data_IF_875743157901
#
_entry.id   IF_875743157901
#
_cell.length_a   1.000
_cell.length_b   1.000
_cell.length_c   1.000
_cell.angle_alpha   90.00
_cell.angle_beta   90.00
_cell.angle_gamma   90.00
#
_symmetry.space_group_name_H-M   'P 1'
#
loop_
_entity.id
_entity.type
_entity.pdbx_description
1 polymer ?
#
# COMPACT_ATOMS: atom_id res chain seq x y z
N UNK A 1 21.07 16.59 7.48
CA UNK A 1 19.78 16.43 7.22
C UNK A 1 19.49 17.78 7.99
N UNK A 2 19.10 18.94 7.11
CA UNK A 2 18.44 20.21 7.73
C UNK A 2 17.11 19.84 8.47
N UNK A 3 16.48 20.63 9.51
CA UNK A 3 15.71 19.90 10.45
C UNK A 3 14.46 20.29 9.34
N UNK A 4 14.16 21.12 8.56
CA UNK A 4 12.88 21.77 7.74
C UNK A 4 12.90 20.19 6.48
N UNK A 5 13.83 19.38 5.96
CA UNK A 5 13.48 18.05 5.12
C UNK A 5 13.05 17.13 6.00
N UNK A 6 13.69 17.14 7.39
CA UNK A 6 13.12 16.04 8.32
C UNK A 6 11.89 15.76 8.49
N UNK A 7 10.89 17.14 8.60
CA UNK A 7 9.64 17.44 8.49
C UNK A 7 8.51 17.11 7.76
N UNK A 8 9.55 17.09 6.31
CA UNK A 8 8.63 16.71 4.99
C UNK A 8 8.32 15.35 5.37
N UNK A 9 9.01 14.77 6.16
CA UNK A 9 9.00 12.79 6.13
C UNK A 9 7.48 12.44 7.19
N UNK A 10 7.32 13.37 8.01
CA UNK A 10 6.19 13.21 9.02
C UNK A 10 5.20 13.96 9.09
N UNK A 11 4.52 13.42 9.76
CA UNK A 11 2.92 14.40 9.91
C UNK A 11 3.34 15.41 10.94
N UNK A 12 2.42 16.52 10.81
CA UNK A 12 2.76 17.53 11.90
C UNK A 12 2.82 17.22 13.08
N UNK A 13 1.78 15.98 13.48
CA UNK A 13 1.45 15.36 14.52
C UNK A 13 2.91 14.48 15.04
N UNK A 14 3.44 14.11 14.46
CA UNK A 14 4.72 13.47 15.08
C UNK A 14 5.79 13.86 15.24
N UNK A 15 5.83 15.55 14.52
CA UNK A 15 6.93 16.55 15.10
C UNK A 15 6.74 16.99 16.03
N UNK A 16 5.53 17.25 16.26
CA UNK A 16 5.24 17.78 17.96
C UNK A 16 5.50 17.00 19.04
N UNK A 17 5.55 15.40 18.84
CA UNK A 17 4.90 14.16 19.93
C UNK A 17 6.41 13.34 19.78
N UNK A 18 7.27 13.72 18.75
CA UNK A 18 8.71 12.59 18.78
C UNK A 18 9.45 13.53 19.83
N UNK A 19 9.85 12.20 20.99
CA UNK A 19 11.24 12.65 21.81
C UNK A 19 12.47 13.12 20.96
N UNK A 20 13.30 14.19 21.67
CA UNK A 20 14.76 14.31 21.28
C UNK A 20 15.70 13.27 20.44
N UNK A 21 15.43 12.14 21.16
CA UNK A 21 15.76 10.82 20.57
C UNK A 21 15.62 11.00 19.34
N UNK A 22 14.46 10.63 18.88
CA UNK A 22 14.38 10.21 17.52
C UNK A 22 15.31 11.55 16.36
N UNK A 23 15.15 12.68 16.80
CA UNK A 23 14.86 14.04 15.62
C UNK A 23 16.88 13.67 16.08
N UNK A 24 17.41 13.08 16.93
CA UNK A 24 18.69 13.17 16.94
C UNK A 24 19.05 11.60 16.30
N UNK A 25 18.42 10.73 16.07
CA UNK A 25 18.47 9.70 15.04
C UNK A 25 18.04 9.64 14.08
N UNK A 26 17.69 10.72 13.52
CA UNK A 26 17.49 11.26 11.84
C UNK A 26 18.58 11.90 11.67
N UNK A 27 19.16 12.98 12.43
CA UNK A 27 19.96 14.13 12.20
C UNK A 27 21.43 12.72 11.63
N UNK A 28 21.72 11.46 12.20
CA UNK A 28 22.46 10.60 12.34
C UNK A 28 22.30 10.21 11.59
N UNK A 29 21.00 9.69 10.61
CA UNK A 29 20.70 8.85 9.67
C UNK A 29 20.52 9.82 8.38
N UNK A 30 20.35 11.23 8.35
CA UNK A 30 20.16 11.72 7.19
C UNK A 30 20.91 11.36 5.92
N UNK A 31 22.20 10.85 5.54
CA UNK A 31 22.74 10.65 4.32
C UNK A 31 22.02 9.35 3.87
N UNK A 32 21.52 8.29 4.98
CA UNK A 32 21.14 7.60 4.50
C UNK A 32 19.79 7.03 4.17
N UNK A 33 19.35 7.93 4.98
CA UNK A 33 17.55 8.58 4.47
C UNK A 33 17.45 9.01 2.84
N UNK A 34 18.10 10.07 3.16
CA UNK A 34 18.21 10.78 1.47
C UNK A 34 18.76 9.58 0.39
N UNK A 35 19.67 8.70 0.51
CA UNK A 35 19.81 7.55 -0.56
C UNK A 35 18.52 7.45 -0.51
N UNK A 36 17.83 6.38 0.82
CA UNK A 36 16.69 5.32 0.53
C UNK A 36 15.34 5.89 -0.08
N UNK A 37 15.34 7.47 0.32
CA UNK A 37 14.39 8.79 -1.18
C UNK A 37 14.64 8.54 -2.13
N UNK A 38 15.96 8.85 -2.70
CA UNK A 38 16.35 8.73 -3.81
C UNK A 38 15.66 6.99 -4.31
N UNK A 39 16.16 5.64 -3.61
CA UNK A 39 16.18 4.69 -4.22
C UNK A 39 14.84 4.18 -4.27
N UNK A 40 13.43 5.31 -3.81
CA UNK A 40 12.48 4.77 -3.83
C UNK A 40 11.86 3.84 -2.48
N UNK A 41 12.99 3.35 -1.26
CA UNK A 41 13.09 2.73 -0.45
C UNK A 41 13.03 3.25 1.40
N UNK A 42 12.50 4.66 0.85
CA UNK A 42 12.72 5.13 2.06
C UNK A 42 12.08 5.01 3.53
N UNK A 43 10.30 4.03 2.79
CA UNK A 43 9.56 3.82 3.63
C UNK A 43 9.90 2.46 4.21
N UNK A 44 10.16 1.99 3.70
CA UNK A 44 11.09 0.71 4.31
C UNK A 44 12.30 0.82 5.48
N UNK A 45 13.02 1.09 4.92
CA UNK A 45 14.06 1.65 5.64
C UNK A 45 13.76 2.56 7.22
N UNK A 46 12.90 3.93 6.94
CA UNK A 46 12.49 4.60 7.99
C UNK A 46 12.24 3.45 8.85
N UNK A 47 10.90 2.73 8.29
CA UNK A 47 10.12 1.59 9.48
C UNK A 47 11.05 0.64 9.87
N UNK A 48 11.94 -0.08 9.70
CA UNK A 48 12.86 -0.75 10.10
C UNK A 48 13.50 -0.33 11.50
N UNK A 49 13.66 1.49 10.96
CA UNK A 49 14.13 1.99 12.60
C UNK A 49 13.60 2.56 13.05
N UNK A 50 12.27 2.66 13.25
CA UNK A 50 11.13 3.33 13.91
C UNK A 50 10.43 1.98 14.65
N UNK A 51 10.35 1.16 14.54
CA UNK A 51 10.58 -0.35 15.32
C UNK A 51 11.05 0.02 16.97
N UNK A 52 12.21 0.53 17.01
CA UNK A 52 12.85 0.73 17.86
C UNK A 52 12.67 2.10 19.08
N UNK A 53 11.92 2.85 18.11
CA UNK A 53 11.73 3.82 18.63
C UNK A 53 10.15 3.86 18.76
N UNK A 54 9.18 3.50 18.31
CA UNK A 54 7.89 2.80 18.60
C UNK A 54 7.49 2.51 19.68
N UNK A 55 8.57 1.45 20.30
CA UNK A 55 8.29 0.96 21.75
C UNK A 55 8.71 1.86 22.50
N UNK A 56 9.01 2.87 22.11
CA UNK A 56 10.05 4.50 23.19
C UNK A 56 8.25 5.42 23.49
N UNK A 57 7.51 5.86 22.28
CA UNK A 57 7.02 6.81 21.83
C UNK A 57 5.19 6.71 21.78
N UNK A 58 5.19 5.24 21.60
CA UNK A 58 3.50 4.99 21.13
C UNK A 58 3.30 5.84 19.95
N UNK A 59 3.86 6.51 19.34
CA UNK A 59 3.06 6.93 17.89
C UNK A 59 2.42 6.21 17.12
N UNK A 60 1.61 6.52 16.30
CA UNK A 60 0.45 5.88 15.43
C UNK A 60 1.15 5.51 13.95
N UNK A 61 1.28 6.76 13.79
CA UNK A 61 1.42 6.42 12.43
C UNK A 61 2.74 7.61 11.82
N UNK A 62 3.25 6.66 10.41
CA UNK A 62 4.46 7.41 9.59
C UNK A 62 3.48 8.15 8.37
N UNK A 63 4.47 9.26 8.83
CA UNK A 63 3.84 10.06 7.38
C UNK A 63 4.86 11.06 6.60
N UNK A 64 5.08 10.33 5.39
CA UNK A 64 6.04 11.51 4.32
C UNK A 64 5.82 11.65 3.31
N UNK A 65 6.32 12.18 2.66
CA UNK A 65 5.86 12.93 1.23
C UNK A 65 7.26 12.25 -0.07
N UNK A 66 6.44 11.94 -1.43
CA UNK A 66 7.22 11.23 -2.27
C UNK A 66 7.07 11.55 -3.14
N UNK A 67 7.74 12.68 -4.31
CA UNK A 67 7.22 13.26 -5.49
C UNK A 67 6.19 14.14 -4.73
N UNK A 68 5.13 14.11 -5.60
CA UNK A 68 3.88 14.94 -5.37
C UNK A 68 3.24 14.41 -4.42
N UNK A 69 3.31 13.15 -4.12
CA UNK A 69 1.86 12.33 -3.03
C UNK A 69 2.65 12.33 -1.61
N UNK A 70 1.98 11.98 -1.29
CA UNK A 70 1.97 11.36 0.47
C UNK A 70 1.91 9.76 0.71
N UNK A 71 2.21 9.20 1.42
CA UNK A 71 2.35 7.62 1.96
C UNK A 71 2.30 7.54 3.79
N UNK A 72 1.48 7.08 4.27
CA UNK A 72 0.94 7.11 5.26
C UNK A 72 0.91 5.33 5.39
N UNK A 73 1.89 5.50 6.77
CA UNK A 73 1.82 3.88 7.34
C UNK A 73 1.79 3.64 8.57
N UNK A 74 0.23 3.27 8.90
CA UNK A 74 0.08 2.73 10.50
C UNK A 74 0.80 2.60 11.03
N UNK A 75 0.63 1.96 12.57
CA UNK A 75 1.39 1.45 13.39
C UNK A 75 1.05 -0.04 13.41
N UNK A 76 0.07 -0.04 12.98
CA UNK A 76 -0.27 -1.58 13.17
C UNK A 76 -0.26 -2.88 11.48
N UNK A 77 0.61 -1.90 10.64
CA UNK A 77 0.95 -2.14 9.35
C UNK A 77 1.91 -3.16 9.71
N UNK A 78 2.12 -4.69 9.42
CA UNK A 78 3.22 -5.17 9.61
C UNK A 78 4.04 -5.43 8.51
N UNK A 79 4.85 -5.10 9.03
CA UNK A 79 6.24 -5.15 8.24
C UNK A 79 7.22 -6.21 7.88
N UNK A 80 7.04 -7.23 8.78
CA UNK A 80 7.37 -8.62 8.52
C UNK A 80 6.53 -9.97 7.55
N UNK A 81 5.59 -9.11 7.13
CA UNK A 81 4.72 -9.38 6.11
C UNK A 81 5.92 -9.55 4.84
N UNK A 82 5.98 -10.61 4.05
CA UNK A 82 6.76 -10.79 2.62
C UNK A 82 5.71 -10.13 1.84
N UNK A 83 4.62 -9.83 1.68
CA UNK A 83 4.03 -8.52 0.81
C UNK A 83 4.36 -7.52 1.21
N UNK A 84 4.69 -7.09 2.70
CA UNK A 84 4.98 -5.64 2.93
C UNK A 84 5.96 -5.15 1.89
N UNK A 85 7.08 -5.26 1.34
CA UNK A 85 8.34 -4.79 0.52
C UNK A 85 7.37 -4.66 -0.84
N UNK A 86 6.29 -5.21 -1.37
CA UNK A 86 5.58 -5.13 -2.46
C UNK A 86 4.63 -4.01 -2.29
N UNK A 87 3.93 -3.93 -1.10
CA UNK A 87 2.87 -2.96 -0.73
C UNK A 87 3.71 -1.69 -0.72
N UNK A 88 4.69 -1.58 0.20
CA UNK A 88 5.76 -0.25 -0.22
C UNK A 88 6.14 0.41 -1.75
N UNK A 89 6.62 -0.49 -2.64
CA UNK A 89 6.68 -0.45 -3.94
C UNK A 89 5.58 0.38 -4.73
N UNK A 90 4.46 -0.45 -4.51
CA UNK A 90 3.09 0.14 -5.24
C UNK A 90 3.04 1.38 -4.31
N UNK A 91 3.05 1.72 -3.54
CA UNK A 91 2.94 3.04 -2.36
C UNK A 91 3.53 3.78 -3.25
N UNK A 92 4.91 3.75 -3.24
CA UNK A 92 6.10 4.68 -3.80
C UNK A 92 5.55 4.88 -5.56
N UNK A 93 5.53 3.75 -6.23
CA UNK A 93 4.16 4.37 -7.66
C UNK A 93 3.42 4.99 -8.36
N UNK A 94 2.56 4.86 -6.97
CA UNK A 94 1.80 6.16 -7.07
C UNK A 94 2.07 7.14 -6.40
N UNK A 95 2.36 7.65 -4.97
CA UNK A 95 2.76 8.66 -4.74
C UNK A 95 3.97 9.67 -5.42
N UNK A 96 5.29 8.70 -6.42
CA UNK A 96 5.49 9.54 -7.77
C UNK A 96 4.95 10.46 -8.31
N UNK A 97 3.70 9.47 -8.80
CA UNK A 97 2.07 10.34 -9.58
C UNK A 97 1.69 11.31 -9.13
N UNK A 98 1.67 11.55 -8.18
CA UNK A 98 0.87 12.39 -7.04
C UNK A 98 0.03 12.37 -6.13
N UNK A 99 -0.44 10.94 -5.78
CA UNK A 99 -1.60 9.94 -5.15
C UNK A 99 -1.00 10.38 -3.56
N UNK A 100 -2.30 10.01 -2.85
CA UNK A 100 -1.97 10.10 -1.46
C UNK A 100 -2.79 8.59 -1.30
N UNK A 101 -1.27 7.69 -0.37
CA UNK A 101 -1.47 6.41 -0.20
C UNK A 101 -1.65 6.40 1.71
N UNK A 102 -2.53 5.24 1.82
CA UNK A 102 -2.67 4.69 3.09
C UNK A 102 -1.84 3.57 3.00
N UNK A 103 -1.18 2.34 3.53
CA UNK A 103 -0.92 1.32 3.70
C UNK A 103 -2.39 0.66 5.23
N UNK A 104 -2.62 -0.21 4.94
CA UNK A 104 -3.56 -0.87 5.96
C UNK A 104 -3.55 -1.59 6.98
N UNK A 105 -3.53 -2.08 7.73
CA UNK A 105 -3.41 -3.16 8.77
C UNK A 105 -4.50 -3.88 8.22
N UNK A 106 -3.70 -5.94 8.31
CA UNK A 106 -4.62 -7.00 7.82
C UNK A 106 -5.34 -7.03 9.63
N UNK A 107 -6.22 -7.52 9.98
CA UNK A 107 -7.38 -7.24 10.78
C UNK A 107 -7.77 -8.69 10.63
N UNK A 108 -7.57 -9.90 11.44
CA UNK A 108 -8.03 -10.46 11.24
C UNK A 108 -9.51 -11.30 12.14
N UNK A 109 -10.19 -10.31 12.83
CA UNK A 109 -11.28 -10.21 13.45
C UNK A 109 -10.77 -8.91 14.25
N UNK A 110 -11.48 -8.19 13.36
CA UNK A 110 -11.42 -6.06 14.04
C UNK A 110 -12.58 -6.27 15.59
N UNK A 111 -12.12 -5.81 16.78
CA UNK A 111 -12.45 -5.23 16.93
C UNK A 111 -13.54 -4.01 16.67
N UNK A 112 -14.92 -3.65 16.65
CA UNK A 112 -15.57 -2.87 15.63
C UNK A 112 -15.18 -1.44 16.00
N UNK A 113 -14.28 -0.85 16.87
CA UNK A 113 -14.01 0.20 17.06
C UNK A 113 -12.84 0.35 16.25
N UNK A 114 -11.78 -0.43 16.04
CA UNK A 114 -10.49 -0.70 14.94
C UNK A 114 -10.67 -0.67 13.67
N UNK A 115 -11.51 -1.52 13.32
CA UNK A 115 -11.91 -1.57 11.70
C UNK A 115 -12.78 -0.34 11.01
N UNK A 116 -13.68 0.18 12.02
CA UNK A 116 -14.26 1.29 11.63
C UNK A 116 -13.06 2.94 11.45
N UNK A 117 -11.82 2.63 12.15
CA UNK A 117 -10.93 3.56 12.17
C UNK A 117 -10.33 3.37 11.15
N UNK A 118 -9.76 2.77 10.33
CA UNK A 118 -9.47 2.20 9.07
C UNK A 118 -10.32 1.78 8.06
N UNK A 119 -11.27 1.33 8.03
CA UNK A 119 -12.51 0.84 6.95
C UNK A 119 -13.81 1.64 6.84
N UNK A 120 -13.81 2.40 7.79
CA UNK A 120 -15.19 2.89 7.92
C UNK A 120 -15.75 3.32 6.70
N UNK A 121 -15.26 3.48 5.55
CA UNK A 121 -16.08 3.56 4.19
C UNK A 121 -16.26 2.38 3.65
N UNK A 122 -16.17 0.82 4.22
CA UNK A 122 -16.73 0.14 3.96
C UNK A 122 -17.49 -0.11 4.32
N UNK A 123 -18.14 -0.12 5.68
CA UNK A 123 -19.16 -0.52 6.32
C UNK A 123 -20.29 -0.38 5.41
N UNK A 124 -21.60 -0.90 5.52
CA UNK A 124 -22.46 -0.88 4.61
C UNK A 124 -22.34 -1.67 2.86
N UNK A 125 -21.17 -1.60 2.56
CA UNK A 125 -20.80 -1.92 1.25
C UNK A 125 -20.78 -3.71 1.46
N UNK A 126 -20.56 -4.38 0.12
CA UNK A 126 -20.21 -5.78 -0.07
C UNK A 126 -18.96 -5.73 0.31
N UNK A 127 -18.06 -4.86 1.11
CA UNK A 127 -16.90 -5.25 1.29
C UNK A 127 -16.84 -4.77 3.20
N UNK A 128 -17.83 -4.87 3.28
CA UNK A 128 -17.56 -4.76 5.03
C UNK A 128 -16.94 -5.92 5.56
N UNK A 129 -16.19 -5.83 6.35
CA UNK A 129 -15.41 -6.90 7.21
C UNK A 129 -13.86 -7.71 6.40
N UNK A 130 -13.94 -6.96 5.00
CA UNK A 130 -12.37 -7.34 4.42
C UNK A 130 -11.84 -6.12 4.99
N UNK A 131 -10.26 -6.12 4.43
CA UNK A 131 -9.03 -5.59 4.95
C UNK A 131 -8.61 -5.41 3.39
N UNK A 132 -8.82 -4.53 2.57
CA UNK A 132 -7.96 -4.39 1.58
C UNK A 132 -6.39 -3.74 1.99
N UNK A 133 -5.37 -4.41 1.31
CA UNK A 133 -3.81 -3.36 1.67
C UNK A 133 -3.82 -1.88 1.42
N UNK A 134 -4.44 -1.60 0.24
CA UNK A 134 -3.87 0.05 -0.01
C UNK A 134 -5.17 0.83 0.05
N UNK A 135 -4.97 1.92 0.65
CA UNK A 135 -6.09 3.00 0.16
C UNK A 135 -5.23 3.89 -0.83
N UNK A 136 -5.61 4.47 -2.02
CA UNK A 136 -4.91 5.58 -3.09
C UNK A 136 -6.46 6.28 -3.18
N UNK A 137 -6.10 7.84 -2.61
CA UNK A 137 -6.73 8.84 -3.35
C UNK A 137 -8.27 8.36 -3.13
N UNK A 138 -8.70 7.62 -1.70
CA UNK A 138 -10.02 7.08 -1.30
C UNK A 138 -10.24 6.36 -1.62
N UNK A 139 -9.95 5.59 -2.63
CA UNK A 139 -9.75 4.29 -3.24
C UNK A 139 -9.27 2.72 -2.94
N UNK A 140 -9.91 2.07 -2.80
CA UNK A 140 -8.93 0.83 -1.61
C UNK A 140 -8.71 0.18 -2.86
N UNK A 141 -7.94 -1.05 -2.61
CA UNK A 141 -6.85 -1.66 -3.32
C UNK A 141 -6.41 -3.52 -2.77
N UNK A 142 -6.88 -4.39 -3.14
CA UNK A 142 -6.17 -5.36 -2.91
C UNK A 142 -5.05 -5.76 -3.56
N UNK A 143 -3.65 -6.09 -3.28
CA UNK A 143 -2.67 -6.75 -3.83
C UNK A 143 -2.52 -8.22 -3.74
N UNK A 144 -2.65 -8.78 -4.82
CA UNK A 144 -2.34 -10.40 -4.77
C UNK A 144 -0.88 -10.78 -5.75
N UNK A 145 -0.87 -11.75 -4.52
CA UNK A 145 0.88 -12.57 -5.35
C UNK A 145 0.31 -13.92 -5.41
N UNK A 146 1.53 -13.90 -7.00
CA UNK A 146 1.14 -15.86 -7.21
C UNK A 146 1.66 -16.54 -6.55
N UNK A 147 0.86 -17.84 -6.12
CA UNK A 147 1.38 -19.12 -5.39
C UNK A 147 1.57 -20.32 -5.75
N UNK A 148 0.67 -19.90 -7.12
CA UNK A 148 0.80 -20.91 -8.24
C UNK A 148 2.04 -20.96 -9.19
N UNK A 149 2.43 -22.45 -9.74
CA UNK A 149 3.40 -22.84 -10.61
C UNK A 149 2.53 -22.09 -11.84
N UNK A 150 1.36 -22.50 -11.86
CA UNK A 150 0.61 -22.71 -13.29
C UNK A 150 0.19 -20.84 -13.33
N UNK A 151 0.56 -20.62 -14.03
CA UNK A 151 0.11 -19.15 -14.33
C UNK A 151 -0.94 -18.63 -15.07
N UNK A 152 -1.92 -19.39 -15.49
CA UNK A 152 -3.43 -18.95 -15.60
C UNK A 152 -4.15 -19.54 -14.62
N UNK A 153 -3.75 -20.84 -13.77
CA UNK A 153 -4.16 -20.76 -12.42
C UNK A 153 -4.00 -19.56 -11.51
N UNK A 154 -2.84 -19.34 -11.64
CA UNK A 154 -2.66 -18.37 -10.42
C UNK A 154 -2.76 -16.95 -10.54
N UNK A 155 -3.08 -16.51 -11.85
CA UNK A 155 -3.48 -15.13 -12.94
C UNK A 155 -5.61 -15.78 -12.00
N UNK A 156 -6.36 -16.23 -12.39
CA UNK A 156 -7.56 -16.95 -12.00
C UNK A 156 -7.74 -16.23 -10.09
N UNK A 157 -7.00 -17.36 -9.49
CA UNK A 157 -6.71 -17.39 -8.35
C UNK A 157 -6.80 -15.45 -7.97
N UNK A 158 -5.82 -15.14 -7.93
CA UNK A 158 -5.25 -14.05 -7.51
C UNK A 158 -6.55 -12.68 -8.04
N UNK A 159 -7.26 -13.05 -9.29
CA UNK A 159 -8.22 -12.28 -9.93
C UNK A 159 -9.56 -12.15 -8.62
N UNK A 160 -9.70 -13.52 -8.58
CA UNK A 160 -10.58 -14.39 -7.38
C UNK A 160 -10.63 -13.61 -6.18
N UNK A 161 -9.30 -13.73 -5.62
CA UNK A 161 -9.04 -13.84 -4.50
C UNK A 161 -8.96 -11.79 -3.94
N UNK A 162 -8.57 -11.29 -4.97
CA UNK A 162 -8.53 -9.82 -4.81
C UNK A 162 -10.07 -9.15 -5.02
N UNK A 163 -10.89 -9.82 -6.10
CA UNK A 163 -12.00 -9.52 -5.88
C UNK A 163 -12.80 -9.80 -4.74
N UNK A 164 -12.41 -10.70 -4.05
CA UNK A 164 -13.39 -11.02 -3.14
C UNK A 164 -12.95 -9.63 -1.19
N UNK A 165 -12.08 -8.97 -1.70
CA UNK A 165 -11.88 -7.76 -0.96
C UNK A 165 -12.03 -6.36 -1.62
N UNK A 166 -12.02 -5.72 -2.65
CA UNK A 166 -11.73 -5.03 -3.84
C UNK A 166 -12.25 -4.95 -4.93
N UNK A 167 -13.02 -4.06 -5.43
CA UNK A 167 -13.21 -4.10 -6.87
C UNK A 167 -12.05 -3.47 -7.76
N UNK A 168 -10.17 -3.17 -7.15
CA UNK A 168 -9.81 -2.64 -7.93
C UNK A 168 -8.78 -3.20 -7.27
N UNK A 169 -7.91 -3.98 -8.15
CA UNK A 169 -6.78 -5.14 -7.47
C UNK A 169 -5.50 -4.48 -8.18
N UNK A 170 -4.31 -4.79 -6.98
CA UNK A 170 -2.96 -5.04 -8.24
C UNK A 170 -2.53 -6.66 -7.94
N UNK A 171 -2.04 -6.64 -9.29
CA UNK A 171 -1.69 -8.58 -9.28
C UNK A 171 0.04 -8.37 -9.53
N UNK A 172 0.60 -8.78 -9.35
CA UNK A 172 2.12 -9.55 -9.34
C UNK A 172 1.55 -10.30 -10.89
N UNK A 173 2.49 -9.94 -11.55
CA UNK A 173 2.72 -10.03 -13.08
C UNK A 173 2.66 -12.00 -13.47
N UNK A 174 1.49 -12.56 -13.46
CA UNK A 174 2.45 -14.25 -13.90
C UNK A 174 2.86 -13.80 -15.50
N UNK A 175 3.32 -15.60 -15.57
CA UNK A 175 4.07 -15.72 -16.82
C UNK A 175 3.51 -15.53 -18.22
N UNK A 176 1.82 -14.61 -18.39
CA UNK A 176 0.85 -14.56 -19.23
C UNK A 176 1.30 -13.25 -20.33
N UNK A 177 0.58 -13.27 -21.54
CA UNK A 177 0.23 -12.13 -22.36
C UNK A 177 -0.64 -11.53 -21.84
N UNK A 178 -0.82 -10.09 -21.97
CA UNK A 178 -1.71 -9.36 -21.57
C UNK A 178 -2.99 -9.62 -22.48
N UNK A 179 -3.15 -9.64 -23.42
CA UNK A 179 -4.38 -10.13 -24.17
C UNK A 179 -4.84 -11.18 -23.35
N UNK A 180 -4.18 -12.39 -22.59
CA UNK A 180 -5.20 -13.56 -22.22
C UNK A 180 -5.50 -12.78 -20.78
N UNK A 181 -4.71 -12.23 -20.14
CA UNK A 181 -5.54 -11.70 -19.07
C UNK A 181 -6.41 -10.73 -18.97
N UNK A 182 -6.58 -9.60 -19.96
CA UNK A 182 -7.37 -8.90 -20.63
C UNK A 182 -8.29 -9.92 -20.73
N UNK A 183 -8.48 -10.81 -21.64
CA UNK A 183 -9.87 -11.74 -21.79
C UNK A 183 -10.10 -12.73 -20.34
N UNK A 184 -9.25 -12.95 -19.70
CA UNK A 184 -9.79 -13.21 -18.32
C UNK A 184 -10.50 -12.19 -17.39
N UNK A 185 -10.19 -10.83 -17.66
CA UNK A 185 -10.82 -9.95 -16.80
C UNK A 185 -12.57 -9.73 -17.19
N UNK A 186 -12.21 -9.46 -18.97
CA UNK A 186 -13.33 -9.54 -19.28
C UNK A 186 -14.77 -10.16 -19.40
N UNK A 187 -13.94 -11.76 -19.48
CA UNK A 187 -15.01 -12.71 -19.36
C UNK A 187 -15.78 -12.73 -17.50
N UNK A 188 -14.84 -12.05 -16.52
CA UNK A 188 -15.45 -11.84 -15.37
C UNK A 188 -16.47 -10.96 -15.38
N UNK A 189 -15.90 -9.77 -15.91
CA UNK A 189 -17.27 -8.78 -16.07
C UNK A 189 -18.41 -9.70 -16.88
N UNK A 190 -18.19 -9.74 -17.66
CA UNK A 190 -19.47 -10.37 -18.26
C UNK A 190 -20.60 -11.51 -17.85
N UNK A 191 -19.38 -11.85 -16.61
CA UNK A 191 -20.41 -12.89 -15.32
C UNK A 191 -20.84 -12.38 -14.73
N UNK A 192 -20.75 -10.62 -14.70
CA UNK A 192 -21.25 -9.76 -13.19
C UNK A 192 -20.40 -9.90 -12.54
N UNK A 193 -19.13 -9.84 -12.58
CA UNK A 193 -17.95 -9.54 -11.67
C UNK A 193 -17.85 -7.85 -11.97
N UNK A 194 -17.76 -6.82 -10.77
CA UNK A 194 -18.02 -5.94 -10.95
C UNK A 194 -16.18 -5.22 -10.21
N UNK A 195 -15.74 -4.83 -11.67
CA UNK A 195 -14.41 -4.30 -11.54
C UNK A 195 -13.92 -3.18 -11.78
N UNK A 196 -13.72 -2.42 -11.51
CA UNK A 196 -13.09 -0.46 -11.40
C UNK A 196 -11.96 -1.11 -12.01
N UNK A 197 -10.93 -1.21 -11.60
CA UNK A 197 -9.38 -0.98 -12.20
C UNK A 197 -8.35 -2.78 -12.13
N UNK A 198 -7.82 -3.28 -12.22
CA UNK A 198 -6.63 -4.03 -12.43
C UNK A 198 -5.37 -3.57 -13.21
N UNK A 199 -4.19 -3.66 -12.30
CA UNK A 199 -3.19 -3.05 -12.41
C UNK A 199 -1.97 -4.29 -12.06
N UNK A 200 -1.49 -4.43 -12.90
CA UNK A 200 0.21 -5.41 -13.00
C UNK A 200 1.18 -4.79 -12.54
N UNK A 201 1.68 -5.29 -11.33
CA UNK A 201 3.33 -5.55 -10.92
C UNK A 201 4.38 -6.03 -11.77
N UNK A 202 5.19 -5.44 -12.01
CA UNK A 202 5.99 -6.31 -13.03
C UNK A 202 7.51 -5.85 -12.32
N UNK A 203 7.81 -6.67 -11.35
CA UNK A 203 8.88 -6.12 -10.72
C UNK A 203 8.56 -4.96 -10.26
N UNK A 204 9.46 -3.97 -10.23
CA UNK A 204 9.24 -2.21 -10.24
C UNK A 204 8.20 -1.35 -10.76
N UNK A 205 7.87 -1.99 -12.31
CA UNK A 205 6.99 -1.15 -12.96
C UNK A 205 5.09 -1.82 -12.87
N UNK A 206 4.60 -0.76 -12.43
CA UNK A 206 3.41 -0.97 -12.34
C UNK A 206 2.65 -0.74 -13.79
N UNK A 207 1.64 -0.35 -13.65
CA UNK A 207 0.96 -0.61 -15.10
C UNK A 207 -0.69 -0.74 -15.22
N UNK A 208 -1.30 -0.19 -15.64
CA UNK A 208 -3.07 -0.35 -15.47
C UNK A 208 -3.08 -1.64 -16.49
N UNK A 209 -3.78 -2.58 -16.29
CA UNK A 209 -4.16 -3.62 -17.66
C UNK A 209 -5.91 -3.62 -17.95
N UNK A 210 -6.35 -2.92 -17.17
CA UNK A 210 -7.79 -2.25 -17.38
C UNK A 210 -8.39 -1.66 -16.56
N UNK A 211 -8.95 -0.88 -17.02
CA UNK A 211 -9.39 0.71 -16.11
C UNK A 211 -11.03 0.83 -17.12
N UNK A 212 -11.96 0.83 -15.50
CA UNK A 212 -13.20 0.59 -16.28
C UNK A 212 -13.79 2.54 -16.82
N UNK A 213 -13.97 2.47 -17.73
CA UNK A 213 -14.29 3.73 -18.76
C UNK A 213 -15.54 4.51 -17.81
N UNK A 214 -15.27 5.84 -17.34
CA UNK A 214 -16.97 6.60 -17.08
C UNK A 214 -17.49 6.52 -18.39
N UNK A 215 -17.99 6.05 -18.43
CA UNK A 215 -19.46 6.19 -19.31
C UNK A 215 -20.50 7.61 -19.40
#
# INVERSE_FOLDING_TARGET
>A
MPKEEYKAYQSPNLVQNVPDKFSKWCERNAKKLDLARKNGKLPYFVRDNMKTVGDIVGWEEVKYKLGKGTITIPKYVNSSNNDYKKLIQIAEHFALKGSNIVLTPKMKRPPEFEYSKYYKSLIGTKYEGKCPDLNIDGKWYEHEGFVSLNPKNAFRNMLNDGLAQSDRIIIDKPNLTEAFMKRGIYNRITNGAEIEEVWIRDGKHIYPLYIKSEG
#
